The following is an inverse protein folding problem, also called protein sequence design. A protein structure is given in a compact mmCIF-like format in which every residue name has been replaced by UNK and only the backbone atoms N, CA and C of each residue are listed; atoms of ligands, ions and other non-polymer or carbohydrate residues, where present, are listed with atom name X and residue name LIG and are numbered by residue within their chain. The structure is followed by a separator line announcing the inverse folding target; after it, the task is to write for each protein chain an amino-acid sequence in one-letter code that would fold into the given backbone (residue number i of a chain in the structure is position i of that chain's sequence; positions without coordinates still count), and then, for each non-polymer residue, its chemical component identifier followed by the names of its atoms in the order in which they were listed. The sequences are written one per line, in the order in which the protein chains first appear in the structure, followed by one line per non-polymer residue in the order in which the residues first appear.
data_IF_523585637364
#
_entry.id   IF_523585637364
#
_cell.length_a   1.000
_cell.length_b   1.000
_cell.length_c   1.000
_cell.angle_alpha   90.00
_cell.angle_beta   90.00
_cell.angle_gamma   90.00
#
_symmetry.space_group_name_H-M   'P 1'
#
loop_
_entity.id
_entity.type
_entity.pdbx_description
1 polymer ?
#
# COMPACT_ATOMS: atom_id res chain seq x y z
N UNK A 1 35.28 -35.40 9.51
CA UNK A 1 34.13 -35.74 10.34
C UNK A 1 34.09 -34.89 11.49
N UNK A 2 33.07 -34.17 11.92
CA UNK A 2 31.83 -33.32 11.86
C UNK A 2 32.49 -32.22 11.80
N UNK A 3 32.24 -30.95 10.98
CA UNK A 3 31.21 -30.62 10.81
C UNK A 3 30.59 -29.23 11.77
N UNK A 4 30.70 -27.91 11.65
CA UNK A 4 29.80 -26.77 11.73
C UNK A 4 29.45 -26.72 13.22
N UNK A 5 28.50 -25.31 13.52
CA UNK A 5 28.55 -24.24 13.39
C UNK A 5 29.06 -22.51 13.66
N UNK A 6 29.23 -21.56 13.08
CA UNK A 6 29.46 -20.55 13.55
C UNK A 6 27.90 -19.62 13.35
N UNK A 7 27.28 -19.02 14.24
CA UNK A 7 25.97 -18.94 14.09
C UNK A 7 26.18 -17.07 13.09
N UNK A 8 25.37 -17.11 12.59
CA UNK A 8 25.10 -16.26 11.45
C UNK A 8 23.97 -15.03 12.03
N UNK A 9 24.29 -13.76 12.34
CA UNK A 9 23.01 -12.85 12.70
C UNK A 9 22.24 -12.46 11.43
N UNK A 10 21.14 -12.82 11.68
CA UNK A 10 20.03 -12.61 10.65
C UNK A 10 18.99 -11.61 10.67
N UNK A 11 19.01 -10.75 10.41
CA UNK A 11 17.94 -9.27 9.89
C UNK A 11 16.86 -10.17 9.36
N UNK A 12 15.24 -9.48 9.20
CA UNK A 12 14.45 -9.53 9.16
C UNK A 12 13.51 -7.82 8.39
N UNK A 13 13.56 -7.44 7.41
CA UNK A 13 12.79 -6.19 6.99
C UNK A 13 11.18 -5.90 6.99
N UNK A 14 10.61 -5.29 6.83
CA UNK A 14 8.74 -5.13 6.94
C UNK A 14 8.31 -4.16 5.73
N UNK A 15 6.83 -4.20 5.14
CA UNK A 15 6.58 -3.20 4.29
C UNK A 15 5.54 -2.05 5.43
N UNK A 16 5.71 -0.82 5.04
CA UNK A 16 4.55 0.02 5.79
C UNK A 16 3.68 1.63 5.24
N UNK A 17 3.89 1.11 4.01
CA UNK A 17 3.71 2.60 3.27
C UNK A 17 2.49 3.09 3.07
N UNK A 18 1.62 2.71 3.70
CA UNK A 18 -0.37 2.67 3.56
C UNK A 18 -0.90 2.89 4.40
N UNK A 19 -0.63 2.48 5.86
CA UNK A 19 -1.24 2.73 7.33
C UNK A 19 -1.04 4.07 7.94
N UNK A 20 0.20 4.20 7.99
CA UNK A 20 0.77 5.57 9.21
C UNK A 20 0.16 7.05 8.33
N UNK A 21 -0.99 7.26 7.96
CA UNK A 21 -1.55 8.64 7.15
C UNK A 21 -2.70 9.08 8.23
N UNK A 22 -3.08 8.58 9.45
CA UNK A 22 -4.20 8.72 9.25
C UNK A 22 -5.00 8.74 11.82
N UNK A 23 -3.59 8.97 12.50
CA UNK A 23 -4.17 8.99 14.11
C UNK A 23 -3.15 9.97 14.80
N UNK A 24 -3.72 10.84 15.43
CA UNK A 24 -3.50 11.96 15.94
C UNK A 24 -2.25 13.38 16.09
N UNK A 25 -2.74 14.10 16.98
CA UNK A 25 -1.98 15.22 17.45
C UNK A 25 -1.69 15.53 18.81
N UNK A 26 -1.19 16.32 19.43
CA UNK A 26 -0.74 16.92 20.82
C UNK A 26 0.22 16.50 21.71
N UNK A 27 1.36 16.95 21.67
CA UNK A 27 2.14 17.68 22.78
C UNK A 27 2.56 16.21 23.72
N UNK A 28 3.99 16.57 23.71
CA UNK A 28 5.33 17.20 24.56
C UNK A 28 6.61 16.10 24.62
N UNK A 29 7.39 16.68 24.09
CA UNK A 29 9.04 17.24 25.02
C UNK A 29 9.46 15.05 25.33
N UNK A 30 10.48 14.93 25.40
CA UNK A 30 11.89 15.19 25.81
C UNK A 30 13.19 14.01 25.26
N UNK A 31 13.85 14.91 24.37
CA UNK A 31 15.52 14.90 24.56
C UNK A 31 16.14 14.48 25.76
N UNK A 32 17.18 12.96 24.99
CA UNK A 32 17.70 12.69 26.28
C UNK A 32 18.17 10.77 26.41
N UNK A 33 18.91 10.08 25.55
CA UNK A 33 20.14 10.13 26.04
C UNK A 33 20.89 9.18 24.73
N UNK A 34 21.94 9.36 24.52
CA UNK A 34 23.19 8.64 23.97
C UNK A 34 24.10 8.03 24.78
N UNK A 35 23.95 6.60 24.82
CA UNK A 35 25.22 5.92 25.20
C UNK A 35 25.14 4.43 25.62
N UNK A 36 25.95 4.09 25.23
CA UNK A 36 26.92 2.53 25.70
C UNK A 36 25.69 1.41 26.47
N UNK A 37 25.58 0.29 25.81
CA UNK A 37 26.00 -1.01 26.07
C UNK A 37 25.90 -2.11 25.03
N UNK A 38 27.28 -2.68 24.50
CA UNK A 38 27.45 -3.68 23.19
C UNK A 38 27.12 -4.54 24.44
N UNK A 39 27.06 -5.67 23.42
CA UNK A 39 26.44 -7.55 23.73
C UNK A 39 25.81 -8.20 24.10
N UNK A 40 24.65 -8.79 23.56
CA UNK A 40 24.28 -10.28 23.50
C UNK A 40 23.82 -10.42 22.40
N UNK A 41 24.19 -11.58 21.70
CA UNK A 41 23.39 -11.98 20.54
C UNK A 41 22.82 -13.19 20.99
N UNK A 42 21.44 -13.57 20.59
CA UNK A 42 20.42 -14.53 20.17
C UNK A 42 19.61 -14.46 18.93
N UNK A 43 19.10 -15.71 18.04
CA UNK A 43 19.15 -15.94 16.83
C UNK A 43 17.90 -15.84 16.31
N UNK A 44 17.53 -15.02 15.21
CA UNK A 44 16.38 -14.98 14.74
C UNK A 44 16.75 -15.53 12.30
N UNK A 45 15.76 -15.99 12.18
CA UNK A 45 15.83 -16.47 10.47
C UNK A 45 15.96 -15.00 9.39
N UNK A 46 16.45 -15.91 7.78
CA UNK A 46 16.55 -14.21 7.35
C UNK A 46 15.41 -13.88 6.71
N UNK A 47 15.22 -12.50 6.12
CA UNK A 47 14.68 -11.42 5.80
C UNK A 47 13.99 -12.11 4.39
N UNK A 48 13.04 -12.33 4.19
CA UNK A 48 12.46 -11.90 2.75
C UNK A 48 12.38 -10.45 1.99
N UNK A 49 12.17 -10.36 1.07
CA UNK A 49 11.90 -9.03 0.63
C UNK A 49 10.98 -8.21 1.22
N UNK A 50 11.20 -7.15 1.61
CA UNK A 50 10.08 -6.27 2.14
C UNK A 50 10.25 -5.42 2.53
N UNK A 51 9.56 -3.76 2.29
CA UNK A 51 9.32 -2.16 2.06
C UNK A 51 8.82 -1.35 3.31
N UNK A 52 9.19 -0.62 4.21
CA UNK A 52 8.87 -0.02 5.27
C UNK A 52 8.73 1.42 5.21
N UNK A 53 7.53 2.02 6.07
CA UNK A 53 7.51 4.03 5.75
C UNK A 53 7.04 4.43 7.17
N UNK A 54 6.74 5.71 7.04
CA UNK A 54 6.65 6.42 8.09
C UNK A 54 5.91 7.29 8.24
N UNK A 55 5.06 7.90 9.58
CA UNK A 55 3.99 8.39 9.40
C UNK A 55 3.90 9.94 9.95
N UNK A 56 4.81 11.06 9.38
CA UNK A 56 4.93 12.23 10.00
C UNK A 56 4.21 13.20 9.14
N UNK A 57 4.30 12.96 7.44
CA UNK A 57 3.84 13.86 6.59
C UNK A 57 2.46 13.56 5.99
N UNK A 58 1.38 13.28 7.33
CA UNK A 58 -0.17 12.36 6.98
C UNK A 58 -1.03 13.38 7.68
N UNK A 59 -1.05 14.48 8.28
CA UNK A 59 -2.16 14.94 8.70
C UNK A 59 -2.98 15.26 8.03
N UNK A 60 -3.49 15.38 6.64
CA UNK A 60 -4.50 15.06 5.60
C UNK A 60 -4.77 14.30 4.69
N UNK A 61 -5.24 13.17 4.32
CA UNK A 61 -5.41 12.50 2.99
C UNK A 61 -6.20 12.86 2.28
N UNK A 62 -6.84 14.13 2.32
CA UNK A 62 -7.71 14.26 1.41
C UNK A 62 -7.14 15.87 0.45
N UNK A 63 -5.79 16.18 1.01
CA UNK A 63 -5.54 16.94 0.54
C UNK A 63 -5.09 16.68 -1.09
N UNK A 64 -4.35 16.22 -1.50
CA UNK A 64 -4.07 16.10 -3.06
C UNK A 64 -5.35 15.96 -3.87
N UNK A 65 -6.16 15.24 -3.60
CA UNK A 65 -7.48 15.18 -4.55
C UNK A 65 -8.26 16.19 -4.60
N UNK A 66 -8.33 16.76 -3.18
CA UNK A 66 -9.23 18.40 -2.98
C UNK A 66 -8.22 19.56 -4.03
N UNK A 67 -7.26 19.27 -4.38
CA UNK A 67 -5.91 20.55 -4.24
C UNK A 67 -5.88 20.25 -6.16
N UNK A 68 -6.19 19.05 -6.60
CA UNK A 68 -6.30 18.64 -7.96
C UNK A 68 -7.54 19.14 -8.69
N UNK A 69 -8.85 18.52 -7.84
CA UNK A 69 -9.58 18.66 -8.12
C UNK A 69 -10.13 20.49 -7.97
N UNK A 70 -9.72 21.17 -7.00
CA UNK A 70 -9.66 22.82 -7.19
C UNK A 70 -9.00 23.46 -8.55
N UNK A 71 -7.81 23.52 -8.69
CA UNK A 71 -6.99 23.64 -9.82
C UNK A 71 -8.07 23.01 -11.07
N UNK A 72 -7.92 22.09 -11.31
CA UNK A 72 -8.72 21.76 -12.75
C UNK A 72 -10.08 22.59 -12.79
N UNK A 73 -11.10 22.44 -11.97
CA UNK A 73 -12.44 23.30 -11.73
C UNK A 73 -11.95 24.74 -12.13
N UNK A 74 -11.05 25.65 -11.91
CA UNK A 74 -10.23 26.54 -12.07
C UNK A 74 -9.53 27.00 -13.00
N UNK A 75 -9.59 26.23 -14.04
CA UNK A 75 -9.62 26.07 -15.49
C UNK A 75 -8.08 25.88 -15.00
N UNK A 76 -7.06 25.30 -14.83
CA UNK A 76 -5.69 24.85 -14.64
C UNK A 76 -5.12 23.73 -14.52
N UNK A 77 -3.90 23.44 -14.73
CA UNK A 77 -3.64 22.17 -14.43
C UNK A 77 -2.77 22.37 -13.03
N UNK A 78 -2.99 21.55 -12.03
CA UNK A 78 -2.38 21.33 -10.83
C UNK A 78 -0.58 21.20 -10.94
N UNK A 79 0.02 21.68 -10.06
CA UNK A 79 1.78 21.53 -9.97
C UNK A 79 1.98 20.04 -9.71
N UNK A 80 2.96 19.18 -10.45
CA UNK A 80 2.95 18.12 -10.71
C UNK A 80 3.42 17.22 -9.26
N UNK A 81 3.67 18.16 -8.25
CA UNK A 81 4.37 17.95 -7.34
C UNK A 81 3.59 18.02 -6.09
N UNK A 82 2.51 18.57 -6.81
CA UNK A 82 0.59 18.34 -5.67
C UNK A 82 -0.18 17.49 -5.69
N UNK A 83 0.46 16.76 -6.76
CA UNK A 83 -0.31 15.47 -7.03
C UNK A 83 0.33 13.93 -6.67
N UNK A 84 -0.40 13.36 -5.68
CA UNK A 84 0.15 12.54 -4.75
C UNK A 84 -0.82 11.24 -5.05
N UNK A 85 -0.24 10.44 -5.67
CA UNK A 85 -1.37 9.12 -6.27
C UNK A 85 -1.93 7.83 -5.21
N UNK A 86 -1.30 8.16 -4.46
CA UNK A 86 -1.51 7.71 -2.76
C UNK A 86 -2.58 8.15 -1.94
N UNK A 87 -2.50 9.36 -2.57
CA UNK A 87 -3.86 10.06 -1.58
C UNK A 87 -4.62 9.95 -2.32
N UNK A 88 -4.82 10.90 -3.79
CA UNK A 88 -5.59 10.13 -4.71
C UNK A 88 -6.83 8.85 -5.04
N UNK A 89 -6.06 8.06 -4.91
CA UNK A 89 -6.53 6.35 -4.55
C UNK A 89 -7.45 6.49 -3.55
N UNK A 90 -6.73 6.82 -2.24
CA UNK A 90 -7.36 6.67 -1.22
C UNK A 90 -8.47 7.78 -0.61
N UNK A 91 -9.04 8.73 -1.55
CA UNK A 91 -9.62 9.80 -1.24
C UNK A 91 -11.30 8.81 -1.10
N UNK A 92 -11.01 7.80 -2.14
CA UNK A 92 -12.05 7.12 -2.63
C UNK A 92 -12.55 5.90 -1.85
N UNK A 93 -13.90 5.92 -1.40
CA UNK A 93 -14.45 4.24 -0.81
C UNK A 93 -14.09 3.24 -1.92
N UNK A 94 -14.40 1.95 -1.45
CA UNK A 94 -13.83 0.97 -2.24
C UNK A 94 -15.06 -0.19 -1.45
N UNK A 95 -15.58 -1.04 -2.00
CA UNK A 95 -16.51 -2.51 -1.44
C UNK A 95 -15.76 -3.46 -1.37
N UNK A 96 -14.32 -3.41 -0.19
CA UNK A 96 -13.81 -4.25 0.11
C UNK A 96 -14.40 -5.17 0.94
N UNK A 97 -14.82 -6.84 1.15
CA UNK A 97 -15.06 -7.44 2.10
C UNK A 97 -14.84 -7.26 3.62
N UNK A 98 -16.07 -7.15 4.22
CA UNK A 98 -15.97 -7.25 5.76
C UNK A 98 -15.14 -7.91 6.41
N UNK A 99 -14.70 -7.67 7.49
CA UNK A 99 -13.67 -8.21 8.39
C UNK A 99 -14.69 -9.87 8.78
N UNK A 100 -14.68 -11.14 8.74
CA UNK A 100 -15.04 -12.00 9.61
C UNK A 100 -15.50 -12.06 10.66
N UNK A 101 -16.18 -12.70 11.73
CA UNK A 101 -16.90 -12.42 12.83
C UNK A 101 -15.35 -12.43 13.93
N UNK A 102 -15.04 -13.56 13.61
CA UNK A 102 -13.33 -13.35 14.49
C UNK A 102 -12.57 -12.54 14.24
N UNK A 103 -12.18 -11.98 12.53
CA UNK A 103 -10.98 -11.41 12.79
C UNK A 103 -10.94 -9.59 12.64
N UNK A 104 -10.66 -8.91 12.98
CA UNK A 104 -10.45 -7.98 13.39
C UNK A 104 -10.28 -6.72 12.02
N UNK A 105 -9.66 -7.74 10.86
CA UNK A 105 -9.54 -7.13 9.77
C UNK A 105 -9.70 -8.06 8.39
N UNK A 106 -9.85 -7.48 7.65
CA UNK A 106 -10.00 -7.87 6.27
C UNK A 106 -8.88 -7.88 5.19
N UNK A 107 -8.10 -8.46 4.29
CA UNK A 107 -7.27 -8.22 3.67
C UNK A 107 -7.46 -8.89 1.88
N UNK A 108 -7.94 -7.72 1.06
CA UNK A 108 -8.25 -8.32 -0.01
C UNK A 108 -7.40 -7.88 -0.95
N UNK A 109 -7.05 -9.04 -1.89
CA UNK A 109 -5.95 -8.76 -2.63
C UNK A 109 -5.99 -9.36 -4.32
N UNK A 110 -6.22 -8.29 -5.38
CA UNK A 110 -6.43 -8.68 -6.24
C UNK A 110 -5.42 -8.53 -7.42
N UNK A 111 -5.32 -9.39 -8.70
CA UNK A 111 -4.05 -8.95 -9.31
C UNK A 111 -4.58 -9.26 -10.83
N UNK A 112 -4.54 -8.27 -11.26
CA UNK A 112 -4.55 -8.30 -12.88
C UNK A 112 -3.59 -7.86 -13.74
N UNK A 113 -3.61 -7.68 -15.25
CA UNK A 113 -2.50 -7.01 -16.50
C UNK A 113 -2.75 -5.70 -15.74
N UNK A 114 -1.67 -4.91 -15.83
CA UNK A 114 -1.27 -3.25 -15.90
C UNK A 114 -2.05 -2.48 -17.42
N UNK A 115 -3.10 -1.80 -17.04
CA UNK A 115 -3.47 -1.18 -18.13
C UNK A 115 -2.49 -0.17 -18.89
N UNK A 116 -1.34 0.36 -18.20
CA UNK A 116 -0.43 1.29 -18.98
C UNK A 116 1.26 0.57 -19.34
N UNK A 117 0.81 -1.06 -19.06
CA UNK A 117 2.11 -1.72 -19.26
C UNK A 117 1.84 -2.85 -19.21
N UNK A 118 1.80 -3.71 -20.78
CA UNK A 118 0.55 -4.63 -21.13
C UNK A 118 2.14 -6.11 -20.80
N UNK A 119 2.84 -6.06 -20.68
CA UNK A 119 4.00 -7.10 -19.98
C UNK A 119 4.14 -6.87 -18.38
N UNK A 120 3.60 -5.75 -17.63
CA UNK A 120 3.41 -5.88 -16.35
C UNK A 120 2.27 -6.22 -15.95
N UNK A 121 2.17 -6.77 -14.23
CA UNK A 121 1.05 -7.08 -13.75
C UNK A 121 0.68 -5.89 -13.00
N UNK A 122 -0.25 -5.51 -12.33
CA UNK A 122 -0.87 -4.70 -11.06
C UNK A 122 -1.80 -5.41 -10.22
N UNK A 123 -1.54 -5.02 -8.94
CA UNK A 123 -1.81 -5.75 -7.79
C UNK A 123 -1.99 -4.50 -6.76
N UNK A 124 -3.76 -4.60 -6.47
CA UNK A 124 -4.53 -4.07 -5.59
C UNK A 124 -4.46 -4.91 -3.96
N UNK A 125 -4.09 -4.05 -3.09
CA UNK A 125 -4.13 -4.53 -1.66
C UNK A 125 -5.05 -3.73 -0.99
N UNK A 126 -6.44 -4.04 -0.89
CA UNK A 126 -7.39 -3.46 -0.41
C UNK A 126 -7.30 -4.10 1.47
N UNK A 127 -7.86 -2.61 2.46
CA UNK A 127 -7.86 -2.85 3.69
C UNK A 127 -8.81 -2.76 4.28
N UNK A 128 -9.36 -3.42 5.33
CA UNK A 128 -10.33 -3.11 5.88
C UNK A 128 -10.56 -3.48 7.32
N UNK A 129 -10.69 -2.41 8.60
CA UNK A 129 -10.86 -2.16 9.83
C UNK A 129 -12.23 -3.09 9.79
N UNK A 130 -12.26 -3.67 11.27
CA UNK A 130 -13.80 -3.74 11.51
C UNK A 130 -15.02 -2.37 11.84
N UNK A 131 -16.07 -2.61 11.30
CA UNK A 131 -16.61 -0.84 11.74
C UNK A 131 -16.91 -0.51 13.47
N UNK A 132 -16.92 0.54 13.82
CA UNK A 132 -17.24 0.85 15.24
C UNK A 132 -19.17 0.23 15.64
N UNK A 133 -19.69 0.30 14.50
CA UNK A 133 -21.12 -0.42 14.90
C UNK A 133 -21.08 -1.74 14.84
N UNK A 134 -19.94 -2.29 15.03
CA UNK A 134 -20.18 -3.76 14.83
C UNK A 134 -20.43 -4.08 15.97
N UNK A 135 -21.24 -5.51 16.40
CA UNK A 135 -21.59 -5.86 17.77
C UNK A 135 -20.29 -6.02 18.85
N UNK A 136 -19.34 -6.74 17.87
CA UNK A 136 -17.56 -7.22 18.68
C UNK A 136 -17.05 -6.07 19.15
N UNK A 137 -16.79 -4.89 18.06
CA UNK A 137 -16.32 -3.61 18.74
C UNK A 137 -17.34 -2.59 19.87
N UNK A 138 -18.91 -2.87 19.71
CA UNK A 138 -19.50 -1.87 20.35
C UNK A 138 -19.11 -2.60 22.00
N UNK A 139 -19.36 -3.94 21.74
CA UNK A 139 -19.13 -4.48 23.35
C UNK A 139 -17.84 -3.53 23.63
N UNK A 140 -16.44 -3.60 23.47
CA UNK A 140 -15.53 -3.27 23.93
C UNK A 140 -15.37 -1.13 24.36
N UNK A 141 -16.30 -1.27 23.46
CA UNK A 141 -16.77 0.48 23.17
C UNK A 141 -17.40 1.24 24.70
N UNK A 142 -18.07 0.17 24.97
CA UNK A 142 -18.88 0.59 26.29
C UNK A 142 -17.85 1.15 27.50
N UNK A 143 -16.64 1.03 27.60
CA UNK A 143 -16.02 1.19 28.77
C UNK A 143 -15.04 2.28 28.15
N UNK A 144 -15.03 2.83 26.55
CA UNK A 144 -14.39 4.42 26.07
C UNK A 144 -15.37 5.18 26.07
N UNK A 145 -15.66 5.80 26.75
CA UNK A 145 -16.93 6.85 26.40
C UNK A 145 -16.15 8.21 27.26
N UNK A 146 -15.07 8.77 26.03
CA UNK A 146 -14.66 10.10 26.44
C UNK A 146 -14.19 10.64 24.43
N UNK A 147 -15.18 10.70 24.24
CA UNK A 147 -14.97 11.81 22.64
C UNK A 147 -13.62 11.35 22.09
N UNK A 148 -12.71 9.97 22.02
CA UNK A 148 -12.14 9.71 21.14
C UNK A 148 -12.27 8.47 19.88
N UNK A 149 -11.40 8.70 18.73
CA UNK A 149 -11.68 7.75 17.76
C UNK A 149 -11.55 6.24 18.24
N UNK A 150 -12.10 5.33 17.93
CA UNK A 150 -12.49 3.90 18.64
C UNK A 150 -11.23 3.31 18.18
N UNK A 151 -9.98 3.09 19.19
CA UNK A 151 -8.81 2.70 18.46
C UNK A 151 -9.13 0.58 18.51
N UNK A 152 -8.96 -0.13 17.38
CA UNK A 152 -9.77 -1.30 17.02
C UNK A 152 -8.45 -2.50 17.27
N UNK A 153 -6.65 -1.32 16.55
CA UNK A 153 -5.36 -2.31 17.31
C UNK A 153 -4.77 -1.47 16.96
N UNK A 154 -3.72 -1.53 18.10
CA UNK A 154 -2.51 -0.93 18.03
C UNK A 154 -1.24 -1.75 17.42
N UNK A 155 -0.33 -1.06 16.96
CA UNK A 155 0.88 -1.43 16.25
C UNK A 155 0.82 -2.42 15.29
N UNK A 156 0.04 -1.60 14.31
CA UNK A 156 -0.37 -2.62 13.27
C UNK A 156 1.06 -2.12 11.90
N UNK A 157 1.49 -3.12 11.58
CA UNK A 157 2.29 -3.35 10.02
C UNK A 157 1.78 -4.09 9.28
N UNK A 158 1.63 -3.60 8.15
CA UNK A 158 1.68 -3.82 6.56
C UNK A 158 3.15 -5.43 5.79
N UNK A 159 3.46 -6.08 5.51
CA UNK A 159 4.11 -6.43 4.90
C UNK A 159 3.59 -7.07 3.71
N UNK A 160 4.01 -6.77 2.61
CA UNK A 160 4.36 -7.45 1.49
C UNK A 160 5.43 -8.22 0.76
N UNK A 161 5.33 -9.75 0.62
CA UNK A 161 6.72 -10.21 0.28
C UNK A 161 6.14 -10.59 -1.55
N UNK A 162 7.22 -10.49 -2.14
CA UNK A 162 7.24 -11.05 -3.41
C UNK A 162 8.09 -12.51 -3.89
N UNK A 163 7.62 -13.01 -4.52
CA UNK A 163 8.20 -14.15 -4.85
C UNK A 163 9.54 -14.39 -5.96
N UNK A 164 10.92 -14.28 -5.57
CA UNK A 164 11.63 -13.63 -6.62
C UNK A 164 11.44 -14.60 -7.97
N UNK A 165 11.07 -16.24 -8.11
CA UNK A 165 11.07 -16.60 -8.92
C UNK A 165 9.52 -16.05 -9.73
N UNK A 166 8.72 -15.07 -9.42
CA UNK A 166 7.82 -14.76 -9.97
C UNK A 166 7.84 -13.76 -10.53
N UNK A 167 8.76 -12.39 -9.44
CA UNK A 167 8.54 -11.10 -9.73
C UNK A 167 10.11 -10.80 -9.84
N UNK A 168 10.43 -10.23 -10.81
CA UNK A 168 11.60 -9.55 -11.50
C UNK A 168 11.64 -8.01 -10.63
N UNK A 169 10.96 -7.22 -10.43
CA UNK A 169 10.71 -6.13 -9.64
C UNK A 169 9.72 -5.10 -9.89
N UNK A 170 9.13 -4.10 -8.78
CA UNK A 170 8.00 -4.08 -8.08
C UNK A 170 8.12 -2.45 -7.90
N UNK A 171 6.83 -1.79 -7.97
CA UNK A 171 6.72 -0.62 -7.66
C UNK A 171 5.19 -0.12 -6.88
N UNK A 172 5.28 0.47 -5.33
CA UNK A 172 4.15 1.10 -5.00
C UNK A 172 3.95 2.32 -5.53
N UNK A 173 2.78 2.57 -6.07
CA UNK A 173 2.60 3.53 -6.73
C UNK A 173 2.59 4.79 -5.86
N UNK A 174 2.91 5.89 -6.20
CA UNK A 174 3.03 7.22 -5.19
C UNK A 174 3.69 7.47 -4.51
N UNK A 175 4.97 6.06 -4.32
CA UNK A 175 6.26 6.80 -3.74
C UNK A 175 7.32 6.88 -4.47
N UNK A 176 7.28 7.17 -5.30
CA UNK A 176 8.60 6.96 -6.65
C UNK A 176 9.86 7.50 -6.40
N UNK A 177 9.55 8.87 -5.34
CA UNK A 177 10.50 9.95 -5.25
C UNK A 177 11.47 10.07 -3.59
N UNK A 178 10.66 9.26 -2.70
CA UNK A 178 11.41 9.11 -1.56
C UNK A 178 12.39 8.81 -1.42
N UNK A 179 13.63 8.99 -1.22
CA UNK A 179 14.89 8.73 -0.47
C UNK A 179 14.60 7.62 0.90
N UNK A 180 14.18 6.80 0.38
CA UNK A 180 13.65 5.55 1.50
C UNK A 180 15.42 4.54 1.43
N UNK A 181 16.00 5.13 1.47
CA UNK A 181 17.53 4.07 1.91
C UNK A 181 17.69 4.52 3.25
N UNK A 182 18.15 5.50 3.83
CA UNK A 182 19.06 5.88 5.08
C UNK A 182 18.17 5.98 6.29
N UNK A 183 16.62 6.13 6.40
CA UNK A 183 16.24 6.19 7.70
C UNK A 183 15.60 4.90 8.05
N UNK A 184 15.67 4.16 7.43
CA UNK A 184 14.46 2.62 7.41
C UNK A 184 14.79 1.89 8.42
N UNK A 185 16.13 2.24 9.45
CA UNK A 185 16.89 0.99 10.10
C UNK A 185 16.55 1.28 11.67
N UNK A 186 15.53 2.10 11.95
CA UNK A 186 15.35 2.68 13.62
C UNK A 186 14.06 1.54 13.88
N UNK A 187 14.10 0.74 14.89
CA UNK A 187 12.98 0.25 15.90
C UNK A 187 12.24 1.25 16.73
N UNK A 188 12.79 2.50 16.88
CA UNK A 188 12.18 3.08 17.08
C UNK A 188 10.80 3.79 16.66
N UNK A 189 10.92 3.62 15.53
CA UNK A 189 9.51 4.35 14.76
C UNK A 189 8.03 3.86 14.71
N UNK A 190 7.22 4.67 14.70
CA UNK A 190 5.61 4.46 15.64
C UNK A 190 4.74 3.43 14.70
N UNK A 191 4.49 2.77 15.83
CA UNK A 191 3.50 1.06 15.13
C UNK A 191 1.82 1.83 14.70
N UNK A 192 1.55 2.83 14.14
CA UNK A 192 0.12 3.39 13.61
C UNK A 192 -1.00 2.36 14.47
N UNK A 193 -1.83 3.19 15.56
CA UNK A 193 -3.22 2.89 15.51
C UNK A 193 -4.21 2.32 14.19
N UNK A 194 -4.96 1.91 14.25
CA UNK A 194 -6.22 2.25 13.58
C UNK A 194 -7.60 1.99 14.09
N UNK A 195 -8.42 3.15 13.82
CA UNK A 195 -9.57 3.31 13.93
C UNK A 195 -10.64 2.55 13.71
N UNK A 196 -11.73 2.12 14.28
CA UNK A 196 -12.71 1.45 13.62
C UNK A 196 -13.23 1.81 12.42
N UNK A 197 -14.02 1.04 11.61
CA UNK A 197 -14.03 1.29 9.65
C UNK A 197 -12.98 1.85 8.51
N UNK A 198 -11.98 2.09 9.09
CA UNK A 198 -11.06 2.54 8.48
C UNK A 198 -10.48 1.44 6.80
N UNK A 199 -10.31 2.36 5.99
CA UNK A 199 -10.16 1.92 4.52
C UNK A 199 -8.89 1.76 3.89
N UNK A 200 -7.72 1.64 3.91
CA UNK A 200 -6.78 1.75 2.85
C UNK A 200 -6.28 0.56 1.89
N UNK A 201 -6.27 1.56 0.58
CA UNK A 201 -5.96 0.89 -0.48
C UNK A 201 -4.55 0.92 -1.09
N UNK A 202 -3.87 0.40 -1.68
CA UNK A 202 -2.49 0.06 -2.24
C UNK A 202 -2.12 -0.55 -3.21
N UNK A 203 -1.54 0.17 -4.57
CA UNK A 203 -1.68 -0.45 -6.11
C UNK A 203 0.06 -0.73 -6.32
N UNK A 204 0.32 -1.79 -6.46
CA UNK A 204 1.93 -2.23 -7.16
C UNK A 204 1.63 -2.53 -8.33
N UNK A 205 2.64 -1.98 -8.69
CA UNK A 205 3.25 -2.15 -10.80
C UNK A 205 4.25 -3.11 -10.44
N UNK A 206 4.37 -4.01 -10.97
CA UNK A 206 4.87 -5.47 -10.94
C UNK A 206 5.65 -6.27 -12.06
N UNK A 207 6.67 -6.28 -12.17
CA UNK A 207 7.08 -7.08 -13.45
C UNK A 207 7.51 -8.16 -13.02
N UNK A 208 6.82 -9.50 -13.95
CA UNK A 208 6.81 -10.86 -13.46
C UNK A 208 8.45 -11.39 -14.55
N UNK A 209 8.81 -12.17 -14.04
CA UNK A 209 9.78 -12.94 -14.54
C UNK A 209 9.58 -13.32 -16.30
N UNK A 210 10.47 -13.13 -17.13
CA UNK A 210 10.40 -12.81 -18.07
C UNK A 210 9.43 -11.81 -19.30
N UNK A 211 9.16 -10.75 -17.94
CA UNK A 211 8.23 -9.39 -18.07
C UNK A 211 9.05 -8.87 -19.05
N UNK A 212 9.01 -7.81 -20.14
CA UNK A 212 9.63 -7.04 -20.99
C UNK A 212 10.15 -5.75 -19.44
N UNK A 213 11.52 -5.61 -19.89
CA UNK A 213 11.45 -4.81 -18.74
C UNK A 213 11.54 -3.28 -19.24
N UNK A 214 10.30 -2.89 -19.02
CA UNK A 214 10.24 -1.62 -19.08
C UNK A 214 10.93 -0.30 -18.02
N UNK A 215 11.29 0.54 -18.87
CA UNK A 215 11.81 2.42 -17.87
C UNK A 215 10.30 2.61 -16.88
N UNK A 216 9.47 1.97 -16.29
CA UNK A 216 8.67 2.12 -16.33
C UNK A 216 8.23 1.28 -14.47
N UNK A 217 9.42 0.60 -14.47
CA UNK A 217 10.10 0.00 -12.98
C UNK A 217 11.54 0.32 -13.09
N UNK A 218 11.86 0.67 -11.76
CA UNK A 218 13.67 0.73 -11.89
C UNK A 218 14.14 -0.99 -11.58
N UNK A 219 15.39 -1.31 -12.13
CA UNK A 219 15.39 -2.46 -11.98
C UNK A 219 15.65 -2.39 -10.39
N UNK A 220 15.31 -3.27 -9.72
CA UNK A 220 16.18 -3.75 -8.30
C UNK A 220 17.51 -4.06 -8.48
N UNK A 221 18.46 -3.69 -7.52
CA UNK A 221 19.80 -3.83 -7.61
C UNK A 221 20.16 -5.10 -7.35
N UNK A 222 20.70 -6.36 -8.22
CA UNK A 222 21.04 -7.23 -8.22
C UNK A 222 22.08 -7.71 -6.62
N UNK A 223 21.03 -8.30 -5.77
CA UNK A 223 22.19 -8.71 -4.35
C UNK A 223 23.40 -9.04 -4.93
N UNK A 224 24.37 -8.43 -4.37
CA UNK A 224 25.93 -8.81 -4.20
C UNK A 224 26.29 -10.00 -3.50
N UNK A 225 25.34 -10.31 -2.68
CA UNK A 225 25.33 -11.69 -1.63
C UNK A 225 24.31 -12.87 -2.22
N UNK A 226 23.82 -12.79 -2.92
CA UNK A 226 22.56 -14.20 -3.39
C UNK A 226 23.37 -15.00 -3.95
N UNK A 227 24.08 -16.04 -3.76
CA UNK A 227 23.96 -17.54 -4.19
C UNK A 227 22.37 -18.04 -3.44
N UNK A 228 21.37 -18.47 -4.70
CA UNK A 228 20.41 -18.95 -4.15
C UNK A 228 19.97 -19.78 -3.11
N UNK A 229 19.57 -20.57 -2.12
CA UNK A 229 19.77 -21.56 -1.46
C UNK A 229 18.63 -22.85 -2.14
N UNK A 230 20.48 -23.83 -2.62
CA UNK A 230 19.82 -24.53 -3.32
C UNK A 230 18.48 -25.34 -2.83
N UNK A 231 17.82 -25.35 -2.02
CA UNK A 231 16.69 -26.20 -1.74
C UNK A 231 15.46 -25.38 -1.18
N UNK A 232 15.69 -23.87 -1.86
CA UNK A 232 14.35 -23.11 -1.46
C UNK A 232 13.64 -22.74 -2.99
N UNK A 233 13.88 -23.54 -4.27
CA UNK A 233 12.67 -23.62 -5.09
C UNK A 233 11.53 -24.41 -4.48
N UNK A 234 11.05 -23.69 -3.33
CA UNK A 234 9.65 -23.90 -3.23
C UNK A 234 8.67 -23.78 -4.57
N UNK A 235 8.40 -24.98 -5.16
CA UNK A 235 7.13 -25.42 -6.08
C UNK A 235 6.07 -24.15 -6.35
N UNK A 236 5.73 -23.17 -5.33
CA UNK A 236 4.85 -22.31 -5.00
C UNK A 236 4.35 -21.54 -6.29
N UNK A 237 3.13 -21.51 -6.64
CA UNK A 237 2.30 -20.20 -7.64
C UNK A 237 2.77 -19.40 -7.02
N UNK A 238 2.48 -19.22 -5.81
CA UNK A 238 2.51 -17.91 -4.61
C UNK A 238 3.57 -16.78 -6.11
N UNK A 239 2.52 -15.89 -6.24
CA UNK A 239 3.30 -14.35 -6.79
C UNK A 239 3.64 -13.86 -5.54
N UNK A 240 3.03 -13.33 -4.47
CA UNK A 240 3.29 -12.43 -3.69
C UNK A 240 2.78 -13.55 -2.22
N UNK A 241 3.00 -12.77 -1.21
CA UNK A 241 2.44 -12.48 0.40
C UNK A 241 2.27 -11.43 1.11
N UNK A 242 0.92 -11.51 1.77
CA UNK A 242 0.45 -9.83 2.08
C UNK A 242 0.47 -10.41 3.94
N UNK A 243 1.14 -9.60 4.84
CA UNK A 243 1.08 -9.77 6.48
C UNK A 243 0.53 -8.75 6.88
N UNK A 244 0.16 -9.04 7.57
CA UNK A 244 -0.52 -7.86 8.53
C UNK A 244 -0.21 -8.51 10.15
N UNK A 245 0.51 -7.61 10.48
CA UNK A 245 0.99 -7.92 12.07
C UNK A 245 -0.16 -7.06 12.82
N UNK A 246 -0.89 -7.16 13.98
CA UNK A 246 -1.11 -6.11 15.08
C UNK A 246 -1.67 -6.74 16.52
N UNK A 247 -1.53 -5.57 17.11
CA UNK A 247 -2.31 -5.91 18.75
C UNK A 247 -3.49 -5.82 18.57
N UNK A 248 -4.30 -6.61 19.36
CA UNK A 248 -5.56 -5.53 20.27
C UNK A 248 -5.69 -5.09 21.09
N UNK A 249 -6.39 -3.93 21.21
CA UNK A 249 -6.43 -2.87 22.23
C UNK A 249 -5.91 -3.13 23.70
N UNK A 250 -6.55 -4.22 24.70
CA UNK A 250 -6.40 -4.52 25.90
C UNK A 250 -5.10 -5.53 25.57
N UNK A 251 -4.74 -6.04 24.61
CA UNK A 251 -3.57 -6.96 24.67
C UNK A 251 -2.10 -6.42 24.07
N UNK A 252 -1.30 -7.00 24.26
CA UNK A 252 -0.16 -7.02 24.27
C UNK A 252 0.70 -8.18 23.35
N UNK A 253 0.03 -9.45 23.44
CA UNK A 253 -0.18 -9.78 22.26
C UNK A 253 -0.11 -9.63 20.50
N UNK A 254 0.96 -9.61 19.89
CA UNK A 254 0.54 -9.54 18.48
C UNK A 254 -0.26 -11.06 17.69
N UNK A 255 -0.69 -10.89 17.04
CA UNK A 255 -1.48 -11.62 15.79
C UNK A 255 -0.64 -11.26 14.71
N UNK A 256 -0.64 -12.22 13.78
CA UNK A 256 -0.23 -11.93 12.29
C UNK A 256 -1.51 -12.93 11.75
N UNK A 257 -2.19 -11.85 10.67
CA UNK A 257 -3.01 -12.56 9.50
C UNK A 257 -2.22 -12.23 7.89
N UNK A 258 -2.05 -13.72 7.76
CA UNK A 258 -1.36 -13.55 6.17
C UNK A 258 -2.58 -13.91 4.84
N UNK A 259 -1.85 -13.58 4.02
CA UNK A 259 -2.70 -13.67 2.65
C UNK A 259 -1.70 -14.10 1.18
N UNK A 260 -1.45 -15.51 1.36
CA UNK A 260 -0.39 -15.70 -0.26
C UNK A 260 -1.75 -15.18 -1.24
N UNK A 261 -0.73 -15.13 -2.57
CA UNK A 261 -1.54 -15.16 -3.61
C UNK A 261 -0.69 -15.02 -4.61
N UNK A 262 -1.88 -16.36 -5.22
CA UNK A 262 -1.53 -16.50 -6.89
C UNK A 262 -1.98 -15.80 -7.74
N UNK A 263 -0.64 -15.98 -9.17
CA UNK A 263 -1.30 -14.69 -10.23
C UNK A 263 -2.04 -16.08 -11.28
N UNK A 264 -3.52 -15.63 -11.58
CA UNK A 264 -4.06 -16.57 -12.60
C UNK A 264 -4.26 -15.92 -13.67
N UNK A 265 -3.45 -15.21 -14.21
CA UNK A 265 -3.52 -14.83 -15.63
C UNK A 265 -4.70 -13.71 -16.12
N UNK A 266 -5.69 -13.10 -14.90
CA UNK A 266 -6.11 -12.72 -15.06
C UNK A 266 -5.85 -11.16 -15.87
N UNK A 267 -6.81 -10.69 -17.06
CA UNK A 267 -6.58 -9.67 -17.74
C UNK A 267 -7.04 -8.48 -17.67
N UNK A 268 -6.93 -7.08 -17.56
CA UNK A 268 -7.47 -5.55 -16.73
C UNK A 268 -8.57 -5.74 -17.09
N UNK A 269 -9.58 -5.75 -18.01
CA UNK A 269 -10.56 -5.54 -18.48
C UNK A 269 -11.60 -6.73 -17.85
N UNK A 270 -10.98 -7.50 -17.52
CA UNK A 270 -12.08 -8.97 -16.71
C UNK A 270 -11.40 -8.56 -14.64
N UNK A 271 -10.62 -7.31 -14.86
CA UNK A 271 -10.57 -7.22 -13.12
C UNK A 271 -12.38 -6.51 -12.66
N UNK A 272 -12.40 -6.04 -11.20
CA UNK A 272 -13.07 -5.55 -10.30
C UNK A 272 -13.47 -4.04 -10.54
N UNK A 273 -14.34 -3.87 -10.73
CA UNK A 273 -14.89 -2.30 -11.49
C UNK A 273 -14.14 -1.69 -9.72
N UNK A 274 -13.55 -2.28 -8.80
CA UNK A 274 -13.24 -1.37 -7.70
C UNK A 274 -11.83 -1.20 -8.43
N UNK A 275 -10.99 -2.48 -8.83
CA UNK A 275 -9.33 -2.73 -9.61
C UNK A 275 -9.34 -1.70 -10.59
N UNK A 276 -10.60 -1.36 -11.59
CA UNK A 276 -10.76 -0.41 -12.55
C UNK A 276 -10.47 0.83 -11.89
N UNK A 277 -10.79 1.24 -11.05
CA UNK A 277 -11.28 2.57 -10.44
C UNK A 277 -10.41 2.95 -10.40
N UNK A 278 -9.83 2.22 -8.81
CA UNK A 278 -8.29 2.67 -8.56
C UNK A 278 -7.38 2.71 -9.76
N UNK A 279 -7.39 2.00 -10.44
CA UNK A 279 -5.96 1.72 -11.16
C UNK A 279 -6.09 3.34 -12.50
N UNK A 280 -7.81 3.40 -12.73
CA UNK A 280 -8.05 5.16 -13.28
C UNK A 280 -7.44 5.83 -12.39
N UNK A 281 -7.75 6.24 -11.22
CA UNK A 281 -7.13 7.07 -10.42
C UNK A 281 -5.80 7.13 -10.32
N UNK A 282 -5.00 6.29 -10.47
CA UNK A 282 -3.51 6.20 -10.24
C UNK A 282 -3.23 6.29 -11.95
N UNK A 283 -3.46 5.97 -12.82
CA UNK A 283 -3.47 6.30 -13.97
C UNK A 283 -3.42 7.76 -14.34
N UNK A 284 -5.00 8.31 -13.84
CA UNK A 284 -4.89 10.09 -13.53
C UNK A 284 -3.85 10.45 -12.58
N UNK A 285 -3.33 10.47 -12.15
CA UNK A 285 -2.22 11.07 -11.16
C UNK A 285 -1.14 11.02 -11.87
N UNK A 286 -0.16 9.84 -12.71
CA UNK A 286 0.72 9.70 -13.44
C UNK A 286 0.74 10.87 -14.27
N UNK A 287 -0.71 10.95 -15.05
CA UNK A 287 -0.81 11.39 -16.20
C UNK A 287 -0.46 12.98 -16.00
N UNK A 288 -1.35 13.40 -14.90
CA UNK A 288 -1.59 14.86 -14.58
C UNK A 288 0.08 15.82 -14.19
N UNK A 289 1.15 14.52 -13.53
CA UNK A 289 2.10 14.74 -12.93
C UNK A 289 3.38 14.59 -14.22
N UNK A 290 2.99 14.05 -14.98
CA UNK A 290 3.72 13.56 -16.58
C UNK A 290 5.15 13.01 -15.57
N UNK A 291 4.63 11.74 -15.46
CA UNK A 291 5.55 10.65 -14.63
C UNK A 291 6.40 10.16 -15.57
N UNK A 292 7.23 9.15 -15.40
CA UNK A 292 8.34 8.92 -16.04
C UNK A 292 7.50 7.50 -16.70
N UNK A 293 6.46 7.10 -15.48
CA UNK A 293 6.16 5.77 -15.73
C UNK A 293 5.05 5.72 -15.97
N UNK A 294 4.33 6.96 -16.34
CA UNK A 294 3.24 6.70 -16.90
C UNK A 294 2.62 5.82 -17.91
N UNK A 295 3.72 5.08 -18.93
CA UNK A 295 3.61 4.01 -19.85
C UNK A 295 2.94 4.70 -21.32
N UNK A 296 1.78 3.32 -21.72
CA UNK A 296 1.04 3.65 -22.59
C UNK A 296 -0.33 4.48 -21.98
N UNK A 297 -0.35 5.17 -21.03
CA UNK A 297 -1.42 5.59 -20.27
C UNK A 297 -1.97 6.61 -21.32
N UNK A 298 -3.42 7.00 -21.11
CA UNK A 298 -4.11 8.36 -21.41
C UNK A 298 -5.13 8.44 -20.73
N UNK A 299 -5.86 10.21 -21.04
CA UNK A 299 -7.27 10.27 -20.38
C UNK A 299 -8.27 9.60 -20.84
N UNK A 300 -8.18 9.24 -22.07
CA UNK A 300 -9.12 8.19 -22.97
C UNK A 300 -9.61 7.02 -21.91
N UNK A 301 -7.82 6.44 -21.50
CA UNK A 301 -8.29 4.93 -20.96
C UNK A 301 -8.73 5.54 -19.37
N UNK A 302 -8.12 6.28 -18.88
CA UNK A 302 -8.59 6.72 -17.56
C UNK A 302 -10.28 7.06 -17.89
N UNK A 303 -10.63 7.76 -18.77
CA UNK A 303 -12.26 8.11 -18.69
C UNK A 303 -13.41 6.68 -18.84
N UNK A 304 -12.31 5.53 -20.00
CA UNK A 304 -12.87 4.42 -19.91
C UNK A 304 -13.25 3.15 -18.16
N UNK A 305 -11.91 3.31 -17.96
CA UNK A 305 -11.85 2.53 -16.94
C UNK A 305 -12.20 3.20 -15.80
N UNK A 306 -12.63 4.01 -15.13
CA UNK A 306 -13.19 5.39 -14.41
C UNK A 306 -14.56 4.82 -14.53
N UNK A 307 -15.16 4.94 -15.73
CA UNK A 307 -16.68 4.71 -16.12
C UNK A 307 -17.24 3.31 -15.73
N UNK A 308 -16.32 2.60 -16.33
CA UNK A 308 -16.57 0.77 -16.32
C UNK A 308 -16.13 0.34 -14.71
N UNK A 309 -15.51 1.28 -13.48
CA UNK A 309 -15.07 1.11 -12.37
C UNK A 309 -16.17 2.01 -11.33
N UNK A 310 -17.17 2.56 -12.03
CA UNK A 310 -18.03 3.86 -11.09
C UNK A 310 -18.95 3.01 -10.22
N UNK A 311 -19.23 1.87 -10.21
CA UNK A 311 -20.25 0.50 -9.23
C UNK A 311 -21.27 2.14 -8.83
N UNK A 312 -21.98 1.46 -7.52
CA UNK A 312 -22.81 2.06 -6.67
C UNK A 312 -22.21 3.27 -6.36
N UNK A 313 -22.10 4.24 -6.93
CA UNK A 313 -21.61 5.71 -6.61
C UNK A 313 -22.93 6.64 -6.27
N UNK A 314 -23.05 6.20 -4.57
CA UNK A 314 -24.77 6.46 -3.82
C UNK A 314 -24.05 7.93 -3.69
N UNK A 315 -22.67 8.66 -3.65
CA UNK A 315 -22.77 10.23 -3.74
C UNK A 315 -21.96 10.93 -4.42
N UNK A 316 -22.20 10.24 -5.61
CA UNK A 316 -21.82 10.71 -6.62
C UNK A 316 -19.92 11.23 -6.95
N UNK A 317 -19.16 11.03 -6.10
CA UNK A 317 -17.92 11.25 -6.51
C UNK A 317 -17.27 10.98 -7.18
N UNK A 318 -17.54 9.58 -7.49
CA UNK A 318 -16.63 8.62 -9.05
C UNK A 318 -17.42 9.21 -10.14
N UNK A 319 -18.58 9.95 -10.05
CA UNK A 319 -18.94 10.59 -11.56
C UNK A 319 -18.27 11.59 -11.04
N UNK A 320 -18.02 12.83 -10.14
CA UNK A 320 -17.48 14.14 -10.05
C UNK A 320 -15.67 13.54 -10.47
N UNK A 321 -15.08 12.55 -10.13
CA UNK A 321 -14.08 12.35 -10.53
C UNK A 321 -13.99 12.02 -12.19
N UNK A 322 -15.20 11.68 -13.05
CA UNK A 322 -14.84 11.39 -14.38
C UNK A 322 -15.03 13.20 -14.94
N UNK A 323 -16.13 13.70 -14.52
CA UNK A 323 -16.17 15.08 -14.86
C UNK A 323 -14.58 15.54 -14.93
N UNK A 324 -13.62 15.38 -13.90
CA UNK A 324 -12.79 16.60 -13.78
C UNK A 324 -11.54 15.83 -14.39
N UNK A 325 -11.63 14.13 -15.23
CA UNK A 325 -10.63 13.78 -15.97
C UNK A 325 -11.01 14.51 -17.12
N UNK A 326 -12.76 14.94 -17.31
CA UNK A 326 -12.67 15.45 -18.84
C UNK A 326 -12.47 16.89 -19.39
N UNK A 327 -12.66 17.90 -17.86
CA UNK A 327 -12.16 18.73 -17.28
C UNK A 327 -10.68 18.78 -17.46
N UNK A 328 -9.81 18.17 -17.72
CA UNK A 328 -8.09 18.05 -17.36
C UNK A 328 -7.72 17.38 -18.71
N UNK A 329 -8.93 16.73 -19.51
CA UNK A 329 -8.79 16.30 -21.14
C UNK A 329 -8.69 17.29 -21.94
N UNK A 330 -9.51 18.30 -21.61
CA UNK A 330 -10.07 19.72 -22.35
C UNK A 330 -8.54 20.88 -22.13
N UNK A 331 -7.88 20.76 -20.72
CA UNK A 331 -7.35 21.90 -20.86
C UNK A 331 -5.69 21.41 -21.19
N UNK A 332 -5.25 19.88 -21.21
CA UNK A 332 -4.27 19.57 -21.95
C UNK A 332 -4.57 19.83 -23.42
N UNK A 333 -5.09 20.06 -24.20
CA UNK A 333 -6.01 20.01 -25.55
C UNK A 333 -5.46 21.75 -25.94
N UNK A 334 -5.81 22.38 -24.89
CA UNK A 334 -5.76 23.96 -25.11
C UNK A 334 -4.64 24.34 -25.13
#
# INVERSE_FOLDING_TARGET
MPQKPRFQRTCVFAVFAVIGLAIFGSNKLREKEIAQADRRSTTSPPRSRVVEAEAEDAQNPIGSYAIVQRFINDGLLPPKDSVRIEEMINYFTYNYPRPKPDELFSIDVEVAGCPWADSHRLVRIGFRGRGIADPVVKKDVAQQIDGTSVTIAREVKIQVEFNSAMVTSHRLMGYDKRMLRKDFNNDEIDAGEIAGGHMVTALYEVVPVGGAISPSVPPVDPLKYSVPPENARSNSSEMLTVKLRYKKPESDKSELLERAVVDDGKQFANASADFKFAAAVAEFGMLLRDSEFKGSGTLGAVLQWAQEGKSADTNGYRAGFLELVRKAQVLKRG
#
